data_IF_240789317695
#
_entry.id   IF_240789317695
#
_cell.length_a   1.000
_cell.length_b   1.000
_cell.length_c   1.000
_cell.angle_alpha   90.00
_cell.angle_beta   90.00
_cell.angle_gamma   90.00
#
_symmetry.space_group_name_H-M   'P 1'
#
loop_
_entity.id
_entity.type
_entity.pdbx_description
1 polymer ?
#
# COMPACT_ATOMS: atom_id res chain seq x y z
N UNK A 1 -4.54 62.07 56.65
CA UNK A 1 -5.40 61.80 55.27
C UNK A 1 -4.15 61.06 54.31
N UNK A 2 -4.31 60.17 54.27
CA UNK A 2 -3.77 59.21 53.20
C UNK A 2 -4.67 58.15 52.69
N UNK A 3 -5.09 58.56 51.07
CA UNK A 3 -6.19 57.58 50.62
C UNK A 3 -4.78 56.68 49.86
N UNK A 4 -5.77 55.11 50.03
CA UNK A 4 -4.85 54.02 49.69
C UNK A 4 -5.64 53.59 48.35
N UNK A 5 -4.94 53.80 46.95
CA UNK A 5 -5.36 53.45 46.01
C UNK A 5 -5.01 51.46 46.10
N UNK A 6 -6.33 51.18 45.52
CA UNK A 6 -6.16 49.54 45.43
C UNK A 6 -5.99 49.67 43.78
N UNK A 7 -4.94 48.75 43.64
CA UNK A 7 -4.68 48.34 41.95
C UNK A 7 -5.52 47.00 41.81
N UNK A 8 -6.75 47.34 41.08
CA UNK A 8 -7.14 45.95 40.14
C UNK A 8 -5.80 45.70 38.85
N UNK A 9 -5.50 44.44 39.44
CA UNK A 9 -4.69 43.70 38.24
C UNK A 9 -4.67 42.86 38.34
N UNK A 10 -5.47 41.88 38.31
CA UNK A 10 -5.52 40.34 37.77
C UNK A 10 -6.63 39.96 36.94
N UNK A 11 -6.65 40.36 35.30
CA UNK A 11 -7.41 39.41 34.55
C UNK A 11 -6.60 38.60 33.82
N UNK A 12 -5.62 37.57 34.40
CA UNK A 12 -4.75 36.66 33.05
C UNK A 12 -5.82 35.90 32.36
N UNK A 13 -6.19 36.32 31.17
CA UNK A 13 -6.18 35.32 30.31
C UNK A 13 -5.77 34.13 30.24
N UNK A 14 -6.33 33.33 30.55
CA UNK A 14 -5.79 32.11 30.09
C UNK A 14 -6.90 31.40 29.36
N UNK A 15 -5.80 31.52 28.21
CA UNK A 15 -5.89 31.09 26.88
C UNK A 15 -5.98 29.63 26.90
N UNK A 16 -6.71 28.86 26.10
CA UNK A 16 -6.88 27.31 26.33
C UNK A 16 -4.82 27.28 25.97
N UNK A 17 -4.61 26.95 27.08
CA UNK A 17 -3.44 25.66 26.53
C UNK A 17 -3.16 25.08 26.17
N UNK A 18 -2.93 24.33 24.51
CA UNK A 18 -2.65 23.23 24.15
C UNK A 18 -1.90 22.37 24.64
N UNK A 19 -2.22 21.25 25.24
CA UNK A 19 -2.00 20.02 25.62
C UNK A 19 -0.26 19.90 24.96
N UNK A 20 0.41 20.18 24.96
CA UNK A 20 2.12 20.25 24.31
C UNK A 20 1.94 18.41 24.53
N UNK A 21 1.40 17.77 23.93
CA UNK A 21 1.58 16.39 23.80
C UNK A 21 3.23 15.99 23.06
N UNK A 22 4.21 14.71 23.97
CA UNK A 22 5.17 14.74 23.83
C UNK A 22 5.69 14.31 22.32
N UNK A 23 6.60 14.31 21.13
CA UNK A 23 6.71 14.16 20.28
C UNK A 23 6.91 12.29 20.52
N UNK A 24 5.87 11.97 19.70
CA UNK A 24 5.78 10.30 19.34
C UNK A 24 6.49 10.05 18.15
N UNK A 25 6.81 8.51 18.09
CA UNK A 25 6.72 7.14 16.95
C UNK A 25 5.81 6.92 16.49
N UNK A 26 5.65 7.13 14.87
CA UNK A 26 4.11 6.64 14.43
C UNK A 26 4.44 5.86 13.57
N UNK A 27 3.84 4.84 13.38
CA UNK A 27 4.05 3.33 12.86
C UNK A 27 2.92 3.91 11.47
N UNK A 28 2.62 4.04 10.42
CA UNK A 28 1.86 4.08 9.40
C UNK A 28 1.30 2.86 8.57
N UNK A 29 1.12 1.77 8.58
CA UNK A 29 0.74 0.21 8.30
C UNK A 29 -0.80 0.42 7.48
N UNK A 30 -0.86 0.71 6.65
CA UNK A 30 -2.70 0.68 5.75
C UNK A 30 -1.84 -0.40 4.63
N UNK A 31 -3.01 -1.26 4.44
CA UNK A 31 -3.61 -1.86 3.07
C UNK A 31 -4.02 -0.82 2.20
N UNK A 32 -4.33 -1.41 1.31
CA UNK A 32 -4.99 -0.76 0.31
C UNK A 32 -6.74 -0.47 0.32
N UNK A 33 -7.42 0.83 -0.02
CA UNK A 33 -8.64 0.62 0.35
C UNK A 33 -9.75 0.84 -1.25
N UNK A 34 -9.18 -0.65 -1.27
CA UNK A 34 -10.31 -1.43 -2.70
C UNK A 34 -9.83 -0.43 -3.39
N UNK A 35 -10.44 -0.07 -4.71
CA UNK A 35 -10.32 0.25 -5.98
C UNK A 35 -9.69 1.96 -5.84
N UNK A 36 -9.37 2.84 -4.47
CA UNK A 36 -10.04 4.14 -4.59
C UNK A 36 -8.14 4.65 -3.60
N UNK A 37 -7.49 3.76 -3.43
CA UNK A 37 -5.82 4.04 -3.17
C UNK A 37 -5.90 3.02 -2.83
N UNK A 38 -3.97 2.87 -3.53
CA UNK A 38 -3.24 1.99 -3.26
C UNK A 38 -2.67 1.89 -1.90
N UNK A 39 -2.22 1.13 -0.99
CA UNK A 39 -1.56 0.75 0.42
C UNK A 39 -0.47 2.06 0.31
N UNK A 40 0.33 2.33 -0.70
CA UNK A 40 1.41 3.36 -0.70
C UNK A 40 1.18 5.28 -1.07
N UNK A 41 -0.08 5.19 -1.34
CA UNK A 41 -1.01 5.85 -1.54
C UNK A 41 -1.59 6.72 -0.44
N UNK A 42 -2.13 5.42 0.36
CA UNK A 42 -3.00 5.92 1.77
C UNK A 42 -1.87 5.85 3.46
N UNK A 43 -0.49 5.15 2.46
CA UNK A 43 0.13 6.04 4.08
C UNK A 43 0.65 6.65 3.61
N UNK A 44 1.02 7.16 2.45
CA UNK A 44 1.35 8.60 1.76
C UNK A 44 0.55 10.08 2.47
N UNK A 45 -0.99 9.63 2.35
CA UNK A 45 -1.77 10.49 2.63
C UNK A 45 -1.86 10.91 3.96
N UNK A 46 -1.68 9.56 5.08
CA UNK A 46 -1.75 9.37 6.01
C UNK A 46 -0.66 10.33 6.94
N UNK A 47 0.34 9.60 6.27
CA UNK A 47 1.39 11.03 6.96
C UNK A 47 1.59 12.01 6.66
N UNK A 48 1.01 12.71 5.52
CA UNK A 48 1.05 13.92 5.31
C UNK A 48 0.39 14.79 6.34
N UNK A 49 -1.18 14.21 6.15
CA UNK A 49 -1.96 15.08 7.22
C UNK A 49 -1.60 14.89 9.02
N UNK A 50 -1.08 13.58 9.04
CA UNK A 50 -0.79 13.80 10.67
C UNK A 50 0.43 14.75 10.70
N UNK A 51 1.17 14.83 9.59
CA UNK A 51 2.71 16.15 9.64
C UNK A 51 2.34 17.20 9.93
N UNK A 52 1.00 17.46 8.83
CA UNK A 52 0.02 19.08 9.22
C UNK A 52 -0.20 19.08 10.99
N UNK A 53 -0.49 18.13 11.64
CA UNK A 53 -1.00 18.32 13.06
C UNK A 53 -0.31 18.02 13.98
N UNK A 54 0.43 17.37 13.93
CA UNK A 54 2.14 17.03 14.57
C UNK A 54 2.99 16.83 14.00
N UNK A 55 3.72 18.40 13.46
CA UNK A 55 5.28 18.09 12.93
C UNK A 55 6.25 17.70 13.64
N UNK A 56 6.21 17.87 14.94
CA UNK A 56 7.56 17.32 15.57
C UNK A 56 7.63 15.64 15.95
N UNK A 57 6.43 14.56 15.55
CA UNK A 57 6.59 13.53 15.35
C UNK A 57 7.43 12.68 14.23
N UNK A 58 7.81 11.76 14.40
CA UNK A 58 8.49 11.10 13.42
C UNK A 58 7.42 9.84 12.90
N UNK A 59 7.99 9.42 11.85
CA UNK A 59 7.45 8.40 11.24
C UNK A 59 8.02 7.38 10.52
N UNK A 60 7.23 5.89 10.34
CA UNK A 60 8.23 4.72 9.42
C UNK A 60 6.50 4.55 8.36
N UNK A 61 6.79 4.80 7.60
CA UNK A 61 5.89 4.55 6.62
C UNK A 61 5.95 2.48 6.28
N UNK A 62 5.04 2.24 6.39
CA UNK A 62 5.26 0.64 5.89
C UNK A 62 4.21 0.02 5.39
N UNK A 63 3.60 0.25 4.10
CA UNK A 63 2.64 0.17 3.49
C UNK A 63 2.41 -1.37 3.65
N UNK A 64 1.08 -2.33 3.71
CA UNK A 64 0.91 -3.67 4.31
C UNK A 64 -0.06 -4.24 2.77
N UNK A 65 0.37 -5.59 2.47
CA UNK A 65 -0.54 -6.05 1.40
C UNK A 65 -1.12 -7.29 2.19
N UNK A 66 -2.23 -7.97 1.92
CA UNK A 66 -2.93 -8.91 2.35
C UNK A 66 -2.28 -10.27 0.92
N UNK A 67 -1.67 -9.71 0.30
CA UNK A 67 -1.54 -10.10 -0.95
C UNK A 67 -2.18 -10.53 -2.39
N UNK A 68 -3.19 -9.18 -2.37
CA UNK A 68 -4.18 -9.26 -3.03
C UNK A 68 -3.97 -8.32 -4.04
N UNK A 69 -4.36 -7.62 -4.81
CA UNK A 69 -4.42 -5.89 -5.94
C UNK A 69 -3.15 -5.41 -5.19
N UNK A 70 -1.94 -4.80 -6.03
CA UNK A 70 -1.27 -3.84 -4.52
C UNK A 70 0.38 -4.58 -4.03
N UNK A 71 0.06 -5.93 -3.80
CA UNK A 71 1.21 -6.44 -3.54
C UNK A 71 2.49 -6.35 -3.94
N UNK A 72 2.57 -6.27 -5.78
CA UNK A 72 3.83 -6.29 -6.30
C UNK A 72 4.08 -4.50 -5.85
N UNK A 73 3.19 -3.87 -5.93
CA UNK A 73 3.70 -2.63 -5.71
C UNK A 73 4.10 -2.13 -4.39
N UNK A 74 3.79 -2.76 -3.61
CA UNK A 74 4.28 -3.00 -1.62
C UNK A 74 5.86 -3.54 -1.67
N UNK A 75 5.84 -4.19 -2.04
CA UNK A 75 7.10 -4.92 -2.47
C UNK A 75 8.17 -4.81 -3.34
N UNK A 76 7.72 -4.23 -4.68
CA UNK A 76 8.29 -3.37 -5.51
C UNK A 76 9.46 -2.12 -4.93
N UNK A 77 8.50 -1.44 -4.09
CA UNK A 77 9.32 -0.40 -3.08
C UNK A 77 10.59 -0.72 -2.14
N UNK A 78 10.50 -1.88 -1.94
CA UNK A 78 10.99 -2.27 -0.78
C UNK A 78 12.33 -3.64 -1.04
N UNK A 79 12.39 -4.34 -2.06
CA UNK A 79 12.81 -5.58 -2.39
C UNK A 79 12.59 -5.33 -4.32
N UNK A 80 13.98 -6.02 -4.57
CA UNK A 80 14.36 -5.98 -5.43
C UNK A 80 13.94 -5.02 -6.64
N UNK A 81 13.87 -6.34 -8.16
CA UNK A 81 13.31 -5.02 -9.10
C UNK A 81 11.89 -5.44 -9.87
N UNK A 82 11.37 -4.62 -9.71
CA UNK A 82 9.99 -4.63 -10.54
C UNK A 82 9.72 -5.01 -12.20
N UNK A 83 9.31 -6.21 -13.08
CA UNK A 83 9.64 -6.56 -13.71
C UNK A 83 8.57 -6.73 -14.44
N UNK A 84 7.94 -6.65 -15.59
CA UNK A 84 6.86 -6.64 -16.70
C UNK A 84 6.76 -7.74 -17.78
N UNK A 85 6.05 -8.35 -17.75
CA UNK A 85 5.60 -9.31 -19.03
C UNK A 85 3.94 -9.13 -19.26
N UNK A 86 4.25 -9.72 -20.97
CA UNK A 86 2.69 -9.58 -21.78
C UNK A 86 2.41 -10.90 -21.15
N UNK A 87 1.53 -11.29 -20.92
CA UNK A 87 0.50 -12.58 -20.25
C UNK A 87 -0.93 -12.66 -21.05
N UNK A 88 -1.15 -13.79 -20.98
CA UNK A 88 -2.45 -14.06 -21.46
C UNK A 88 -3.73 -13.58 -20.42
N UNK A 89 -4.15 -12.62 -20.13
CA UNK A 89 -5.47 -12.73 -19.13
C UNK A 89 -6.45 -13.30 -19.18
N UNK A 90 -7.16 -13.22 -17.82
CA UNK A 90 -8.33 -14.38 -17.92
C UNK A 90 -9.39 -14.83 -18.79
N UNK A 91 -9.55 -13.77 -19.69
CA UNK A 91 -10.19 -13.99 -20.62
C UNK A 91 -9.78 -14.20 -22.21
N UNK A 92 -8.44 -14.63 -22.32
CA UNK A 92 -7.61 -14.45 -23.28
C UNK A 92 -7.36 -13.25 -24.21
N UNK A 93 -7.40 -12.01 -23.34
CA UNK A 93 -6.73 -10.99 -24.00
C UNK A 93 -5.50 -11.15 -23.35
N UNK A 94 -4.27 -9.76 -24.11
CA UNK A 94 -3.45 -9.43 -23.27
C UNK A 94 -3.30 -8.87 -22.27
N UNK A 95 -2.83 -8.89 -21.21
CA UNK A 95 -2.21 -8.25 -20.33
C UNK A 95 -0.79 -7.60 -19.87
N UNK A 96 -0.33 -6.34 -19.24
CA UNK A 96 1.15 -6.63 -19.20
C UNK A 96 0.95 -7.05 -17.49
N UNK A 97 1.39 -7.71 -16.96
CA UNK A 97 1.72 -8.14 -15.48
C UNK A 97 2.77 -7.53 -14.86
N UNK A 98 2.53 -7.00 -13.81
CA UNK A 98 3.98 -6.81 -12.94
C UNK A 98 4.47 -7.91 -12.01
N UNK A 99 5.55 -8.06 -11.77
CA UNK A 99 6.10 -9.15 -10.80
C UNK A 99 7.54 -8.33 -10.34
N UNK A 100 7.96 -8.96 -8.82
CA UNK A 100 9.27 -8.53 -8.44
C UNK A 100 10.26 -9.78 -8.20
N UNK A 101 11.53 -9.29 -8.56
CA UNK A 101 12.44 -10.67 -8.77
C UNK A 101 13.42 -10.07 -7.28
N UNK A 102 13.77 -10.47 -6.40
CA UNK A 102 15.55 -9.86 -5.62
C UNK A 102 16.28 -11.12 -6.20
N UNK A 103 17.31 -11.03 -6.38
CA UNK A 103 17.82 -11.86 -7.04
C UNK A 103 18.82 -11.92 -5.71
N UNK A 104 19.08 -11.30 -4.41
CA UNK A 104 19.43 -11.81 -3.53
C UNK A 104 19.34 -12.57 -2.53
N UNK A 105 18.21 -13.10 -2.85
CA UNK A 105 17.08 -14.22 -2.48
C UNK A 105 17.07 -15.08 -3.30
N UNK A 106 17.00 -14.80 -4.41
CA UNK A 106 16.42 -15.66 -5.27
C UNK A 106 14.65 -16.17 -5.49
N UNK A 107 14.27 -14.95 -4.97
CA UNK A 107 12.66 -15.03 -4.84
C UNK A 107 11.93 -14.50 -5.74
N UNK A 108 11.02 -14.65 -6.54
CA UNK A 108 10.41 -13.77 -7.26
C UNK A 108 8.94 -13.86 -6.31
N UNK A 109 8.40 -12.46 -6.46
CA UNK A 109 7.07 -12.27 -5.72
C UNK A 109 5.89 -12.22 -6.49
N UNK A 110 4.76 -12.74 -6.79
CA UNK A 110 4.29 -12.62 -7.98
C UNK A 110 2.57 -12.53 -7.24
N UNK A 111 2.03 -11.80 -8.21
CA UNK A 111 0.66 -11.37 -7.62
C UNK A 111 -0.26 -11.78 -8.78
N UNK A 112 -1.05 -12.95 -8.55
CA UNK A 112 -2.17 -13.39 -9.50
C UNK A 112 -3.14 -12.24 -9.94
N UNK A 113 -3.20 -11.51 -9.07
CA UNK A 113 -4.92 -10.53 -9.74
C UNK A 113 -4.14 -9.71 -10.64
N UNK A 114 -2.02 -9.78 -11.18
CA UNK A 114 -2.02 -8.71 -12.26
C UNK A 114 -2.21 -10.04 -13.81
N UNK A 115 -2.59 -11.38 -13.80
CA UNK A 115 -2.79 -11.94 -14.76
C UNK A 115 -4.06 -12.61 -14.65
N UNK A 116 -5.13 -12.36 -14.01
CA UNK A 116 -6.20 -13.18 -13.95
C UNK A 116 -7.10 -12.54 -12.07
N UNK A 117 -6.83 -11.17 -12.41
CA UNK A 117 -7.91 -10.63 -11.40
C UNK A 117 -9.13 -10.23 -11.39
N UNK A 118 -10.46 -10.19 -10.81
CA UNK A 118 -11.64 -9.55 -11.65
C UNK A 118 -11.14 -7.88 -12.40
N UNK A 119 -10.68 -7.26 -11.96
CA UNK A 119 -10.83 -6.07 -13.21
C UNK A 119 -10.29 -6.29 -14.17
N UNK A 120 -9.87 -7.68 -14.55
CA UNK A 120 -9.37 -8.13 -15.98
C UNK A 120 -10.42 -8.17 -16.86
N UNK A 121 -11.39 -8.51 -16.30
CA UNK A 121 -12.87 -9.23 -16.88
C UNK A 121 -13.30 -7.72 -17.95
N UNK A 122 -13.15 -6.70 -17.71
CA UNK A 122 -14.08 -5.93 -18.44
C UNK A 122 -15.37 -4.92 -18.26
N UNK A 123 -15.70 -6.11 -16.79
CA UNK A 123 -17.01 -5.29 -15.81
C UNK A 123 -17.41 -6.33 -15.23
N UNK A 124 -18.28 -6.49 -14.39
CA UNK A 124 -18.67 -6.98 -13.36
C UNK A 124 -18.62 -8.54 -13.60
N UNK A 125 -17.83 -9.74 -12.71
CA UNK A 125 -18.45 -11.33 -13.26
C UNK A 125 -19.41 -11.52 -13.54
N UNK A 126 -19.79 -12.45 -14.63
CA UNK A 126 -21.00 -13.24 -14.96
C UNK A 126 -21.05 -15.00 -14.78
N UNK A 127 -22.04 -15.59 -15.17
CA UNK A 127 -21.67 -17.14 -15.29
C UNK A 127 -20.90 -17.10 -16.25
N UNK A 128 -20.73 -16.55 -17.36
CA UNK A 128 -20.20 -17.03 -18.36
C UNK A 128 -18.93 -16.87 -18.55
N UNK A 129 -18.34 -15.12 -18.33
CA UNK A 129 -16.64 -15.06 -17.73
C UNK A 129 -16.09 -15.70 -16.29
N UNK A 130 -16.96 -16.23 -15.64
CA UNK A 130 -16.40 -17.58 -14.84
C UNK A 130 -16.17 -18.50 -15.06
N UNK A 131 -16.95 -19.35 -16.31
CA UNK A 131 -16.68 -20.31 -16.91
C UNK A 131 -15.50 -20.29 -17.91
N UNK A 132 -15.26 -18.95 -18.27
CA UNK A 132 -14.64 -18.78 -19.37
C UNK A 132 -12.89 -18.42 -19.10
N UNK A 133 -13.04 -17.84 -17.49
CA UNK A 133 -11.45 -17.30 -16.93
C UNK A 133 -10.78 -18.12 -16.70
N UNK A 134 -9.43 -18.25 -16.97
CA UNK A 134 -8.39 -19.08 -17.02
C UNK A 134 -7.29 -18.29 -15.84
N UNK A 135 -6.06 -18.97 -15.27
CA UNK A 135 -4.96 -18.50 -14.98
C UNK A 135 -3.60 -18.64 -15.60
N UNK A 136 -3.93 -18.83 -17.15
CA UNK A 136 -2.38 -19.32 -17.93
C UNK A 136 -2.00 -18.15 -17.71
N UNK A 137 -1.95 -16.88 -17.57
CA UNK A 137 -0.74 -15.72 -17.46
C UNK A 137 -0.10 -15.90 -15.81
N UNK A 138 -0.77 -16.88 -15.10
CA UNK A 138 -0.38 -16.76 -14.00
C UNK A 138 1.06 -17.60 -13.59
N UNK A 139 0.50 -19.04 -14.73
CA UNK A 139 1.97 -19.78 -15.17
C UNK A 139 2.40 -19.37 -16.08
N UNK A 140 2.34 -18.63 -17.32
CA UNK A 140 3.43 -17.95 -17.76
C UNK A 140 4.26 -16.85 -16.35
N UNK A 141 4.01 -16.21 -15.94
CA UNK A 141 4.81 -15.37 -14.69
C UNK A 141 5.92 -16.25 -14.15
N UNK A 142 4.93 -17.87 -13.43
CA UNK A 142 6.27 -18.63 -13.20
C UNK A 142 7.26 -18.95 -13.99
N UNK A 143 6.61 -19.37 -15.33
CA UNK A 143 7.76 -19.84 -15.64
C UNK A 143 8.85 -18.88 -16.50
N UNK A 144 8.39 -16.85 -16.30
CA UNK A 144 9.34 -16.39 -16.64
C UNK A 144 10.49 -15.88 -15.11
N UNK A 145 9.57 -16.02 -14.17
CA UNK A 145 10.48 -16.10 -12.77
C UNK A 145 11.89 -17.40 -12.68
N UNK A 146 10.89 -18.47 -13.32
CA UNK A 146 12.03 -19.89 -13.22
C UNK A 146 13.55 -19.42 -13.94
N UNK A 147 13.09 -19.16 -15.50
CA UNK A 147 14.17 -18.04 -16.34
C UNK A 147 14.96 -17.39 -15.66
N UNK A 148 14.28 -16.26 -14.92
CA UNK A 148 15.19 -15.36 -14.39
C UNK A 148 16.04 -16.20 -12.79
N UNK A 149 15.88 -16.98 -12.77
CA UNK A 149 16.98 -17.54 -11.32
C UNK A 149 16.04 -18.03 -10.50
N UNK A 150 14.82 -17.30 -10.35
CA UNK A 150 14.08 -17.62 -8.88
C UNK A 150 13.92 -19.39 -8.62
N UNK A 151 14.21 -19.49 -7.60
CA UNK A 151 14.33 -20.82 -6.99
C UNK A 151 13.24 -20.78 -6.16
N UNK A 152 12.36 -20.10 -4.94
CA UNK A 152 11.66 -19.61 -4.58
C UNK A 152 10.21 -18.49 -4.94
N UNK A 153 9.35 -18.63 -4.93
CA UNK A 153 8.22 -17.71 -5.06
C UNK A 153 7.01 -18.22 -3.88
N UNK A 154 6.75 -16.90 -2.98
CA UNK A 154 5.26 -16.58 -2.37
C UNK A 154 4.63 -16.29 -3.41
N UNK A 155 3.44 -17.03 -3.56
CA UNK A 155 2.34 -16.39 -4.65
C UNK A 155 1.02 -16.62 -3.43
N UNK A 156 0.67 -15.46 -3.22
CA UNK A 156 -0.36 -15.38 -2.62
C UNK A 156 -1.52 -16.02 -3.21
N UNK A 157 -2.19 -16.69 -2.79
CA UNK A 157 -3.44 -17.12 -3.24
C UNK A 157 -4.58 -16.59 -2.45
N UNK A 158 -5.15 -15.69 -3.11
CA UNK A 158 -6.18 -14.93 -2.66
C UNK A 158 -7.27 -15.58 -3.80
N UNK A 159 -8.54 -16.03 -2.80
CA UNK A 159 -9.91 -16.53 -3.73
C UNK A 159 -10.76 -15.05 -3.24
#
# INVERSE_FOLDING_TARGET
>A
MKGSQASDDATGSLGPGRLQLPAMRVLVAPDCYGDSLSAVEAAAAIATGWTRSRPGDSFIVAPQSDGGPGFVEVLGSRLGETRRLRVCGPLNTVVNAAWVFDPGSATAYLECAQACGLGLLGGPPTPETALAAHSKGVGQLIAAALRAGAMSWPTPLLW
#
